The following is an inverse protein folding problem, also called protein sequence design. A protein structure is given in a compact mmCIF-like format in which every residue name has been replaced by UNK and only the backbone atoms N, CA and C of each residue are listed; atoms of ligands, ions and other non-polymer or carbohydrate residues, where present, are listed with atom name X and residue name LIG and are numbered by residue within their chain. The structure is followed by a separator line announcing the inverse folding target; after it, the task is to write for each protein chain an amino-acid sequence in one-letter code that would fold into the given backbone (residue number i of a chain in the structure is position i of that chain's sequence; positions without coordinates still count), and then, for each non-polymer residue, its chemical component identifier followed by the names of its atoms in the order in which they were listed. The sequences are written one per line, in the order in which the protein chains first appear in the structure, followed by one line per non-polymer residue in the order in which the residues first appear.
data_IF_970328035285
#
_entry.id   IF_970328035285
#
_cell.length_a   1.000
_cell.length_b   1.000
_cell.length_c   1.000
_cell.angle_alpha   90.00
_cell.angle_beta   90.00
_cell.angle_gamma   90.00
#
_symmetry.space_group_name_H-M   'P 1'
#
loop_
_entity.id
_entity.type
_entity.pdbx_description
1 polymer ?
#
# COMPACT_ATOMS: atom_id res chain seq x y z
N UNK A 1 0.77 16.70 -10.05
CA UNK A 1 -0.72 16.40 -10.27
C UNK A 1 -0.27 16.32 -8.72
N UNK A 2 -0.05 15.63 -7.79
CA UNK A 2 0.07 15.28 -6.61
C UNK A 2 -0.32 16.65 -5.88
N UNK A 3 0.40 17.52 -6.44
CA UNK A 3 0.07 19.14 -5.61
C UNK A 3 -1.36 19.67 -6.07
N UNK A 4 -1.91 19.23 -7.10
CA UNK A 4 -3.36 19.59 -7.12
C UNK A 4 -4.20 18.91 -6.18
N UNK A 5 -3.97 17.51 -5.93
CA UNK A 5 -4.64 16.65 -5.11
C UNK A 5 -4.68 17.67 -3.71
N UNK A 6 -3.48 17.54 -3.00
CA UNK A 6 -3.25 18.05 -1.91
C UNK A 6 -3.79 19.18 -1.46
N UNK A 7 -3.75 20.35 -2.62
CA UNK A 7 -4.52 21.41 -2.58
C UNK A 7 -6.06 21.54 -2.59
N UNK A 8 -6.52 20.57 -3.01
CA UNK A 8 -8.31 20.43 -3.36
C UNK A 8 -8.63 19.50 -2.39
N UNK A 9 -7.75 18.56 -1.58
CA UNK A 9 -8.50 18.23 -0.32
C UNK A 9 -7.84 18.61 1.01
N UNK A 10 -7.19 19.97 0.49
CA UNK A 10 -6.30 20.98 2.09
C UNK A 10 -5.54 20.21 2.96
N UNK A 11 -4.37 19.48 2.27
CA UNK A 11 -3.96 18.49 2.93
C UNK A 11 -2.37 19.42 3.56
N UNK A 12 -2.45 18.89 4.60
CA UNK A 12 -1.44 19.40 5.52
C UNK A 12 0.50 19.71 4.93
N UNK A 13 1.31 20.59 4.63
CA UNK A 13 2.35 20.00 4.20
C UNK A 13 3.04 19.08 4.89
N UNK A 14 2.78 19.00 6.38
CA UNK A 14 3.60 17.85 7.29
C UNK A 14 3.02 16.51 6.56
N UNK A 15 1.95 16.19 6.23
CA UNK A 15 1.33 15.11 5.87
C UNK A 15 1.91 14.38 5.61
N UNK A 16 3.18 14.04 5.02
CA UNK A 16 4.13 13.09 4.65
C UNK A 16 3.51 11.89 4.22
N UNK A 17 3.16 11.09 5.10
CA UNK A 17 2.86 9.68 4.83
C UNK A 17 1.61 9.13 4.45
N UNK A 18 0.83 10.32 4.30
CA UNK A 18 -0.62 10.05 3.97
C UNK A 18 -0.46 10.62 2.17
N UNK A 19 0.51 11.43 2.02
CA UNK A 19 1.08 11.99 0.21
C UNK A 19 1.46 11.17 -0.43
N UNK A 20 2.14 10.63 0.47
CA UNK A 20 3.23 9.07 0.13
C UNK A 20 2.18 7.71 -0.63
N UNK A 21 1.29 7.68 0.43
CA UNK A 21 0.13 6.80 0.36
C UNK A 21 -0.98 7.29 -0.95
N UNK A 22 -0.96 8.25 -0.91
CA UNK A 22 -1.95 8.96 -2.44
C UNK A 22 -0.93 8.31 -3.68
N UNK A 23 -0.12 9.04 -3.30
CA UNK A 23 0.78 8.86 -4.76
C UNK A 23 1.34 7.02 -4.55
N UNK A 24 1.17 6.77 -4.20
CA UNK A 24 1.44 4.90 -4.29
C UNK A 24 0.15 4.99 -5.23
N UNK A 25 -1.25 5.00 -4.26
CA UNK A 25 -2.55 4.35 -4.48
C UNK A 25 -3.30 4.63 -5.36
N UNK A 26 -3.05 6.05 -5.84
CA UNK A 26 -3.74 6.90 -6.93
C UNK A 26 -2.17 7.30 -8.02
N UNK A 27 -2.11 6.66 -9.14
CA UNK A 27 -1.13 6.78 -9.75
C UNK A 27 -1.55 7.35 -11.24
N UNK A 28 -2.52 7.07 -11.55
CA UNK A 28 -3.20 7.85 -12.58
C UNK A 28 -3.81 9.08 -11.99
N UNK A 29 -4.22 9.75 -13.54
CA UNK A 29 -4.96 10.94 -13.27
C UNK A 29 -6.50 11.07 -12.85
N UNK A 30 -6.99 9.73 -13.61
CA UNK A 30 -8.14 9.19 -13.30
C UNK A 30 -8.43 8.77 -11.57
N UNK A 31 -7.43 8.27 -11.12
CA UNK A 31 -7.32 7.27 -9.72
C UNK A 31 -7.56 8.66 -8.49
N UNK A 32 -6.56 9.92 -9.17
CA UNK A 32 -6.48 11.00 -8.29
C UNK A 32 -7.59 12.17 -8.56
N UNK A 33 -8.28 12.03 -9.49
CA UNK A 33 -9.73 12.56 -9.76
C UNK A 33 -10.94 12.29 -9.12
N UNK A 34 -10.94 11.27 -8.76
CA UNK A 34 -11.90 9.42 -8.07
C UNK A 34 -11.66 10.39 -7.03
N UNK A 35 -10.59 10.64 -6.39
CA UNK A 35 -9.86 10.70 -5.13
C UNK A 35 -10.55 11.98 -4.53
N UNK A 36 -10.48 13.34 -5.58
CA UNK A 36 -10.81 14.37 -5.36
C UNK A 36 -12.32 14.91 -5.19
N UNK A 37 -12.66 13.96 -6.09
CA UNK A 37 -14.61 14.15 -5.73
C UNK A 37 -15.05 13.48 -4.71
N UNK A 38 -14.65 12.19 -4.43
CA UNK A 38 -14.99 11.50 -3.78
C UNK A 38 -14.85 12.38 -1.58
N UNK A 39 -13.47 12.60 -1.89
CA UNK A 39 -12.97 13.94 -0.83
C UNK A 39 -12.74 14.50 -0.33
N UNK A 40 -13.70 15.66 -1.60
CA UNK A 40 -13.66 17.29 -0.97
C UNK A 40 -14.07 17.60 -0.45
N UNK A 41 -13.96 18.31 0.83
CA UNK A 41 -14.92 18.78 1.89
C UNK A 41 -14.92 17.88 2.82
N UNK A 42 -14.15 16.73 2.83
CA UNK A 42 -14.16 15.99 3.83
C UNK A 42 -12.90 16.17 4.68
N UNK A 43 -12.85 15.62 5.88
CA UNK A 43 -11.72 15.69 6.79
C UNK A 43 -10.81 14.39 6.34
N UNK A 44 -9.49 14.42 6.85
CA UNK A 44 -8.44 13.31 7.30
C UNK A 44 -8.98 12.15 7.26
N UNK A 45 -9.81 11.81 8.17
CA UNK A 45 -10.32 10.57 9.19
C UNK A 45 -10.89 9.74 7.53
N UNK A 46 -12.17 10.75 6.89
CA UNK A 46 -12.62 9.93 5.68
C UNK A 46 -11.18 9.70 4.42
N UNK A 47 -10.79 10.59 4.41
CA UNK A 47 -9.63 10.44 3.35
C UNK A 47 -9.08 9.14 3.82
N UNK A 48 -8.56 8.74 5.15
CA UNK A 48 -7.83 7.16 5.20
C UNK A 48 -9.02 6.45 5.36
N UNK A 49 -9.92 6.53 5.34
CA UNK A 49 -10.60 5.19 5.08
C UNK A 49 -10.92 5.11 3.57
N UNK A 50 -11.23 6.05 2.81
CA UNK A 50 -11.11 5.82 1.77
C UNK A 50 -9.74 5.16 0.60
N UNK A 51 -8.90 6.02 1.52
CA UNK A 51 -7.19 5.41 0.89
C UNK A 51 -7.25 3.78 1.58
N UNK A 52 -7.70 3.20 2.56
CA UNK A 52 -8.22 1.81 3.61
C UNK A 52 -9.04 1.01 2.75
N UNK A 53 -9.93 1.76 1.51
CA UNK A 53 -11.09 0.91 1.10
C UNK A 53 -10.33 0.75 -0.25
N UNK A 54 -9.73 1.88 -0.94
CA UNK A 54 -9.23 1.42 -2.26
C UNK A 54 -7.59 0.61 -2.41
N UNK A 55 -7.12 0.09 -1.16
CA UNK A 55 -6.00 -0.58 -0.90
C UNK A 55 -6.53 -1.92 -1.02
N UNK A 56 -7.73 -1.99 -0.19
CA UNK A 56 -8.26 -3.32 -0.28
C UNK A 56 -8.53 -4.05 -1.45
N UNK A 57 -9.12 -2.77 -2.50
CA UNK A 57 -9.78 -2.81 -3.43
C UNK A 57 -8.79 -3.40 -4.91
N UNK A 58 -7.33 -2.90 -4.67
CA UNK A 58 -6.24 -3.05 -5.37
C UNK A 58 -5.26 -4.49 -4.96
N UNK A 59 -5.63 -4.62 -3.77
CA UNK A 59 -4.89 -6.16 -3.24
C UNK A 59 -5.96 -6.91 -4.30
N UNK A 60 -6.82 -7.11 -3.88
CA UNK A 60 -8.25 -8.04 -4.58
C UNK A 60 -7.23 -7.74 -6.05
N UNK A 61 -7.16 -6.79 -6.78
CA UNK A 61 -6.41 -6.65 -8.15
C UNK A 61 -5.50 -7.16 -8.73
N UNK A 62 -4.88 -6.68 -8.29
CA UNK A 62 -3.05 -6.75 -8.47
C UNK A 62 -2.27 -7.11 -7.36
N UNK A 63 -2.80 -7.84 -6.37
CA UNK A 63 -1.79 -8.67 -4.91
C UNK A 63 -1.50 -9.86 -5.66
N UNK A 64 -0.57 -10.64 -5.08
CA UNK A 64 -0.37 -12.20 -5.70
C UNK A 64 -1.55 -13.36 -5.91
N UNK A 65 -1.95 -13.83 -6.45
CA UNK A 65 -2.87 -14.73 -6.00
C UNK A 65 -2.59 -16.32 -5.58
N UNK A 66 -0.99 -16.68 -6.00
CA UNK A 66 -0.13 -17.86 -5.67
C UNK A 66 0.83 -17.28 -5.47
N UNK A 67 1.91 -18.54 -4.16
CA UNK A 67 2.88 -18.23 -3.84
C UNK A 67 4.24 -18.16 -4.88
N UNK A 68 4.58 -18.62 -6.12
CA UNK A 68 5.08 -18.76 -6.60
C UNK A 68 5.68 -17.65 -7.56
N UNK A 69 4.41 -17.21 -8.20
CA UNK A 69 4.54 -15.78 -8.55
C UNK A 69 5.31 -14.52 -7.60
N UNK A 70 4.76 -14.43 -6.29
CA UNK A 70 5.37 -13.85 -4.82
C UNK A 70 6.93 -13.98 -5.19
N UNK A 71 7.03 -15.39 -4.82
CA UNK A 71 8.73 -15.52 -4.70
C UNK A 71 9.38 -15.19 -5.63
N UNK A 72 9.08 -15.34 -7.18
CA UNK A 72 9.67 -15.06 -8.25
C UNK A 72 9.97 -13.29 -8.03
N UNK A 73 9.22 -12.88 -8.13
CA UNK A 73 9.05 -11.15 -7.83
C UNK A 73 10.29 -11.02 -6.88
N UNK A 74 9.68 -11.59 -5.49
CA UNK A 74 10.67 -11.69 -4.54
C UNK A 74 11.76 -11.39 -4.33
N UNK A 75 12.56 -12.11 -4.99
CA UNK A 75 13.95 -13.02 -5.47
C UNK A 75 14.42 -11.49 -6.50
N UNK A 76 13.47 -11.27 -7.32
CA UNK A 76 13.86 -9.54 -8.20
C UNK A 76 13.87 -8.92 -7.46
N UNK A 77 13.20 -8.51 -7.12
CA UNK A 77 13.31 -7.29 -5.98
C UNK A 77 12.02 -7.24 -4.30
N UNK A 78 12.41 -7.53 -3.70
CA UNK A 78 12.45 -7.59 -1.92
C UNK A 78 10.90 -6.46 -2.28
N UNK A 79 11.62 -5.56 -2.33
CA UNK A 79 10.76 -4.18 -2.22
C UNK A 79 9.54 -3.90 -3.02
N UNK A 80 9.38 -4.25 -4.21
CA UNK A 80 8.63 -3.99 -5.32
C UNK A 80 7.33 -5.47 -4.85
N UNK A 81 8.05 -6.69 -4.98
CA UNK A 81 7.08 -7.88 -4.19
C UNK A 81 6.15 -7.50 -3.41
N UNK A 82 6.88 -6.50 -1.67
CA UNK A 82 6.06 -6.22 -0.94
C UNK A 82 5.25 -5.41 -1.04
N UNK A 83 5.56 -4.38 -1.54
CA UNK A 83 4.48 -3.76 -1.78
C UNK A 83 3.58 -4.05 -3.08
N UNK A 84 3.72 -4.62 -3.86
CA UNK A 84 3.04 -5.27 -4.36
C UNK A 84 1.51 -6.46 -3.75
N UNK A 85 1.88 -6.82 -2.47
CA UNK A 85 2.06 -7.75 -1.49
C UNK A 85 0.51 -6.99 -0.49
N UNK A 86 1.52 -6.42 -0.30
CA UNK A 86 0.24 -5.55 0.82
C UNK A 86 -0.07 -4.22 0.48
N UNK A 87 0.07 -4.00 -1.02
CA UNK A 87 -0.37 -2.43 -1.94
C UNK A 87 -0.11 -1.04 -0.96
N UNK A 88 1.09 -1.17 -0.08
CA UNK A 88 1.68 0.11 0.78
C UNK A 88 3.07 0.54 0.19
N UNK A 89 3.25 1.70 0.38
CA UNK A 89 4.81 2.65 0.01
C UNK A 89 5.36 1.92 1.02
N UNK A 90 6.87 1.01 0.51
CA UNK A 90 7.87 0.76 1.56
C UNK A 90 9.15 1.45 0.81
N UNK A 91 9.99 1.55 1.78
CA UNK A 91 11.49 1.79 1.61
C UNK A 91 12.03 0.74 2.31
N UNK A 92 13.89 1.01 1.70
CA UNK A 92 14.56 0.21 2.30
C UNK A 92 14.64 -0.02 4.09
N UNK A 93 14.26 1.12 4.80
CA UNK A 93 14.13 1.05 6.14
C UNK A 93 12.78 0.31 6.49
N UNK A 94 12.01 0.43 6.50
CA UNK A 94 10.63 -0.47 6.41
C UNK A 94 10.73 -1.82 5.99
N UNK A 95 11.65 -2.27 5.19
CA UNK A 95 11.63 -3.17 4.70
C UNK A 95 12.48 -4.52 5.73
N UNK A 96 13.86 -3.56 6.16
CA UNK A 96 14.53 -4.04 7.01
C UNK A 96 13.87 -4.45 8.61
N UNK A 97 12.80 -3.99 8.52
CA UNK A 97 12.14 -4.61 9.96
C UNK A 97 11.71 -6.07 9.81
N UNK A 98 11.10 -6.52 8.27
CA UNK A 98 11.16 -8.09 7.51
C UNK A 98 12.59 -8.99 8.16
N UNK A 99 12.03 -10.04 8.68
CA UNK A 99 12.81 -10.79 9.57
C UNK A 99 13.25 -12.08 9.04
N UNK A 100 12.30 -12.60 8.20
CA UNK A 100 12.21 -13.75 7.35
C UNK A 100 13.05 -13.18 5.88
N UNK A 101 14.06 -13.94 5.53
CA UNK A 101 14.30 -13.65 3.79
C UNK A 101 13.90 -14.81 2.93
N UNK A 102 12.76 -15.79 3.28
CA UNK A 102 11.93 -16.60 3.13
C UNK A 102 10.76 -16.25 2.50
N UNK A 103 10.33 -15.95 0.72
CA UNK A 103 9.49 -15.65 0.36
C UNK A 103 8.14 -16.80 1.06
N UNK A 104 8.40 -18.01 1.01
CA UNK A 104 7.65 -18.81 1.12
C UNK A 104 7.01 -18.87 2.50
N UNK A 105 7.87 -18.80 3.35
CA UNK A 105 7.24 -18.26 4.60
C UNK A 105 6.59 -17.02 4.90
N UNK A 106 7.01 -16.16 4.56
CA UNK A 106 6.35 -14.45 4.22
C UNK A 106 4.99 -14.50 3.63
N UNK A 107 4.79 -15.42 2.76
CA UNK A 107 3.34 -15.86 1.77
C UNK A 107 2.42 -16.00 2.52
N UNK A 108 2.81 -17.59 3.18
CA UNK A 108 2.27 -18.32 4.17
C UNK A 108 1.51 -17.32 5.38
N UNK A 109 2.33 -16.76 6.05
CA UNK A 109 2.03 -15.84 6.74
C UNK A 109 1.04 -15.08 6.78
N UNK A 110 0.94 -14.03 5.70
CA UNK A 110 0.19 -13.19 5.19
C UNK A 110 -0.87 -14.00 4.37
N UNK A 111 -1.06 -15.54 4.23
CA UNK A 111 -2.44 -16.01 3.74
C UNK A 111 -2.82 -16.16 5.33
N UNK A 112 -2.24 -16.57 6.42
CA UNK A 112 -2.82 -16.49 7.60
C UNK A 112 -3.47 -15.91 8.22
N UNK A 113 -2.79 -14.35 7.92
CA UNK A 113 -3.53 -13.33 8.89
C UNK A 113 -4.63 -12.45 7.84
N UNK A 114 -5.00 -13.43 6.61
CA UNK A 114 -5.61 -12.71 5.76
C UNK A 114 -5.27 -11.87 4.96
N UNK A 115 -5.56 -11.64 3.76
CA UNK A 115 -4.71 -10.70 2.48
C UNK A 115 -4.80 -9.51 2.96
N UNK A 116 -5.43 -8.71 3.53
CA UNK A 116 -5.49 -7.25 4.04
C UNK A 116 -4.89 -6.95 4.93
N UNK A 117 -3.67 -7.67 5.56
CA UNK A 117 -2.74 -7.88 6.87
C UNK A 117 -1.90 -6.56 6.36
N UNK A 118 -1.69 -5.61 7.19
CA UNK A 118 -0.37 -4.67 7.16
C UNK A 118 0.68 -5.16 6.82
N UNK A 119 2.02 -4.18 6.41
CA UNK A 119 3.60 -4.66 6.10
C UNK A 119 3.81 -4.99 7.99
N UNK A 120 3.28 -3.80 8.70
CA UNK A 120 3.84 -3.50 9.81
C UNK A 120 3.36 -5.03 10.76
N UNK A 121 2.10 -5.53 10.52
CA UNK A 121 1.94 -6.61 10.97
C UNK A 121 2.45 -8.12 10.95
N UNK A 122 2.38 -8.05 9.33
CA UNK A 122 3.03 -8.95 8.72
C UNK A 122 4.46 -9.52 9.37
N UNK A 123 5.29 -8.36 9.07
CA UNK A 123 6.68 -8.27 9.74
C UNK A 123 6.97 -8.40 11.30
N UNK A 124 5.88 -8.50 12.02
CA UNK A 124 6.07 -9.01 13.07
C UNK A 124 6.21 -10.61 13.41
N UNK A 125 5.54 -11.27 12.42
CA UNK A 125 5.55 -12.88 12.43
C UNK A 125 6.38 -13.48 11.41
N UNK A 126 6.70 -12.53 10.00
CA UNK A 126 7.58 -13.11 9.50
C UNK A 126 9.43 -12.54 8.96
#
# INVERSE_FOLDING_TARGET
MLERVKRALCIDDEAINLMKTIAFLCVTAQEQEQLIEECQGKDCQYINRYLIKLRKEKILKLGYDDQLDFSEDFQRSKISAMERLCQEPLNEFKLANLKSNDPVHIFNIHRQRGRFVRFNELALYA
#
